data_IF_560923087231
#
_entry.id   IF_560923087231
#
_cell.length_a   1.000
_cell.length_b   1.000
_cell.length_c   1.000
_cell.angle_alpha   90.00
_cell.angle_beta   90.00
_cell.angle_gamma   90.00
#
_symmetry.space_group_name_H-M   'P 1'
#
loop_
_entity.id
_entity.type
_entity.pdbx_description
1 polymer ?
#
# COMPACT_ATOMS: atom_id res chain seq x y z
N UNK A 1 -25.70 60.45 -0.88
CA UNK A 1 -25.39 59.57 1.13
C UNK A 1 -25.29 58.56 0.68
N UNK A 2 -23.91 58.00 0.75
CA UNK A 2 -23.72 56.84 0.71
C UNK A 2 -23.74 55.50 2.15
N UNK A 3 -24.49 54.74 2.01
CA UNK A 3 -24.59 53.62 3.18
C UNK A 3 -24.38 52.08 2.39
N UNK A 4 -23.79 51.21 2.42
CA UNK A 4 -22.66 50.94 3.31
C UNK A 4 -23.14 49.72 3.22
N UNK A 5 -23.29 48.15 2.34
CA UNK A 5 -23.04 47.08 2.19
C UNK A 5 -22.89 46.66 3.45
N UNK A 6 -23.82 45.97 3.97
CA UNK A 6 -23.21 45.31 5.38
C UNK A 6 -23.34 43.38 5.23
N UNK A 7 -22.50 43.19 4.90
CA UNK A 7 -22.64 41.33 5.21
C UNK A 7 -20.85 41.36 6.05
N UNK A 8 -21.13 40.83 7.24
CA UNK A 8 -20.27 39.76 7.63
C UNK A 8 -21.12 38.15 7.56
N UNK A 9 -20.57 37.65 6.42
CA UNK A 9 -20.68 36.26 6.37
C UNK A 9 -19.76 35.44 7.85
N UNK A 10 -20.57 35.21 9.09
CA UNK A 10 -19.92 35.05 10.35
C UNK A 10 -19.64 33.18 9.92
N UNK A 11 -18.91 32.78 8.95
CA UNK A 11 -18.40 31.51 8.69
C UNK A 11 -18.31 31.13 10.46
N UNK A 12 -19.57 30.17 10.83
CA UNK A 12 -19.16 29.85 12.53
C UNK A 12 -18.90 28.50 12.11
N UNK A 13 -16.98 28.34 12.36
CA UNK A 13 -16.37 27.45 11.55
C UNK A 13 -15.92 26.42 13.45
N UNK A 14 -17.01 26.71 14.04
CA UNK A 14 -16.93 26.46 15.19
C UNK A 14 -17.40 25.18 15.54
N UNK A 15 -17.91 24.27 14.77
CA UNK A 15 -18.76 22.91 15.15
C UNK A 15 -18.66 21.86 13.92
N UNK A 16 -16.82 22.10 13.27
CA UNK A 16 -16.72 20.44 12.34
C UNK A 16 -15.40 20.06 13.41
N UNK A 17 -15.16 20.58 14.26
CA UNK A 17 -13.79 19.96 14.50
C UNK A 17 -13.86 18.37 15.51
N UNK A 18 -15.13 17.90 15.72
CA UNK A 18 -15.05 16.61 16.43
C UNK A 18 -15.62 15.61 15.26
N UNK A 19 -16.36 15.80 13.96
CA UNK A 19 -16.38 14.99 13.30
C UNK A 19 -15.67 14.46 12.26
N UNK A 20 -14.93 15.36 11.81
CA UNK A 20 -13.60 14.76 11.79
C UNK A 20 -12.44 14.08 11.76
N UNK A 21 -12.46 13.88 13.29
CA UNK A 21 -11.06 13.03 14.17
C UNK A 21 -12.27 11.78 13.68
N UNK A 22 -13.30 11.29 13.79
CA UNK A 22 -13.66 10.02 13.54
C UNK A 22 -13.00 9.48 12.42
N UNK A 23 -13.62 10.18 11.22
CA UNK A 23 -13.09 9.70 10.17
C UNK A 23 -11.49 9.66 10.10
N UNK A 24 -10.33 10.13 10.63
CA UNK A 24 -8.76 9.92 10.17
C UNK A 24 -9.20 9.30 11.18
N UNK A 25 -9.08 9.00 12.26
CA UNK A 25 -9.39 7.67 12.93
C UNK A 25 -9.27 5.94 12.23
N UNK A 26 -10.56 6.47 12.02
CA UNK A 26 -11.24 4.97 10.75
C UNK A 26 -9.96 4.63 9.77
N UNK A 27 -9.40 5.90 8.92
CA UNK A 27 -8.68 6.03 7.72
C UNK A 27 -7.26 5.06 8.55
N UNK A 28 -6.92 6.01 9.49
CA UNK A 28 -5.89 5.42 10.22
C UNK A 28 -5.60 3.86 10.72
N UNK A 29 -6.91 3.28 11.15
CA UNK A 29 -6.75 2.10 11.24
C UNK A 29 -6.84 0.85 9.95
N UNK A 30 -7.67 1.25 9.25
CA UNK A 30 -7.30 0.83 8.03
C UNK A 30 -6.51 0.60 7.39
N UNK A 31 -5.61 2.07 7.33
CA UNK A 31 -4.01 2.26 6.93
C UNK A 31 -3.27 0.93 8.17
N UNK A 32 -3.06 0.99 8.64
CA UNK A 32 -2.31 0.32 9.86
C UNK A 32 -2.58 -1.20 9.69
N UNK A 33 -4.14 -1.35 9.55
CA UNK A 33 -4.48 -2.81 9.30
C UNK A 33 -4.03 -3.41 7.67
N UNK A 34 -3.84 -2.77 6.90
CA UNK A 34 -3.26 -2.98 5.53
C UNK A 34 -1.89 -2.84 5.85
N UNK A 35 -0.95 -2.67 5.89
CA UNK A 35 0.40 -2.57 6.82
C UNK A 35 0.87 -3.45 7.63
N UNK A 36 -0.08 -3.70 8.28
CA UNK A 36 -0.08 -4.89 9.29
C UNK A 36 -0.10 -6.11 8.44
N UNK A 37 -1.07 -6.95 8.03
CA UNK A 37 -1.53 -7.47 7.25
C UNK A 37 -0.10 -7.70 5.85
N UNK A 38 -0.06 -6.54 5.05
CA UNK A 38 1.45 -6.84 4.39
C UNK A 38 2.70 -7.09 4.88
N UNK A 39 3.10 -6.57 6.23
CA UNK A 39 4.30 -7.03 6.94
C UNK A 39 4.29 -8.13 7.51
N UNK A 40 3.05 -8.76 7.69
CA UNK A 40 3.08 -10.39 7.91
C UNK A 40 3.04 -11.15 7.12
N UNK A 41 2.06 -11.07 5.87
CA UNK A 41 2.37 -11.59 4.55
C UNK A 41 3.40 -11.28 3.42
N UNK A 42 3.63 -10.05 3.34
CA UNK A 42 4.28 -9.15 2.25
C UNK A 42 5.97 -9.03 2.28
N UNK A 43 6.25 -9.37 3.28
CA UNK A 43 8.04 -9.68 3.58
C UNK A 43 8.91 -10.14 3.56
N UNK A 44 8.12 -11.71 3.80
CA UNK A 44 8.61 -13.01 3.74
C UNK A 44 8.67 -13.40 2.19
N UNK A 45 8.25 -13.17 1.28
CA UNK A 45 8.05 -13.48 0.14
C UNK A 45 8.99 -12.51 -0.94
N UNK A 46 9.50 -11.48 -0.76
CA UNK A 46 9.76 -10.18 -1.66
C UNK A 46 11.28 -11.03 -2.23
N UNK A 47 11.65 -11.23 -1.09
CA UNK A 47 13.45 -11.56 -1.12
C UNK A 47 13.31 -13.18 -1.85
N UNK A 48 12.42 -13.67 -2.34
CA UNK A 48 12.71 -15.15 -2.39
C UNK A 48 11.92 -15.49 -3.85
N UNK A 49 10.81 -14.51 -3.79
CA UNK A 49 9.64 -14.69 -5.05
C UNK A 49 10.28 -14.00 -6.20
N UNK A 50 10.70 -12.73 -5.89
CA UNK A 50 11.94 -11.58 -7.32
C UNK A 50 12.52 -13.11 -7.67
N UNK A 51 13.56 -13.66 -6.98
CA UNK A 51 14.41 -14.15 -8.39
C UNK A 51 13.93 -15.94 -8.56
N UNK A 52 12.66 -16.36 -7.84
CA UNK A 52 11.75 -17.22 -8.64
C UNK A 52 11.06 -17.07 -9.41
N UNK A 53 10.38 -15.49 -9.65
CA UNK A 53 9.31 -15.09 -10.45
C UNK A 53 10.38 -14.64 -11.81
N UNK A 54 11.68 -14.06 -11.70
CA UNK A 54 13.02 -14.02 -12.68
C UNK A 54 12.95 -15.59 -13.61
N UNK A 55 12.72 -16.52 -12.42
CA UNK A 55 13.53 -17.87 -12.75
C UNK A 55 12.05 -18.22 -13.68
N UNK A 56 10.83 -18.40 -13.49
CA UNK A 56 9.70 -18.91 -13.87
C UNK A 56 9.41 -17.99 -15.17
N UNK A 57 10.12 -16.89 -15.46
CA UNK A 57 9.70 -15.85 -16.32
C UNK A 57 10.54 -16.22 -17.71
N UNK A 58 11.75 -16.50 -17.37
CA UNK A 58 13.09 -16.91 -18.38
C UNK A 58 12.93 -18.77 -18.56
N UNK A 59 12.47 -18.93 -17.55
CA UNK A 59 11.42 -20.53 -17.99
C UNK A 59 10.67 -20.53 -19.01
N UNK A 60 9.56 -19.73 -19.10
CA UNK A 60 8.54 -19.67 -19.72
C UNK A 60 8.73 -18.96 -21.15
N UNK A 61 10.28 -18.68 -21.06
CA UNK A 61 10.40 -18.17 -23.12
C UNK A 61 11.43 -18.63 -23.61
N UNK A 62 11.39 -20.16 -22.38
CA UNK A 62 12.34 -20.70 -23.00
C UNK A 62 14.13 -20.66 -22.90
N UNK A 63 14.32 -19.55 -22.49
CA UNK A 63 15.85 -19.26 -21.99
C UNK A 63 16.93 -19.72 -21.56
N UNK A 64 16.24 -20.55 -20.36
CA UNK A 64 16.84 -21.56 -19.11
C UNK A 64 16.20 -23.40 -19.20
N UNK A 65 16.91 -23.94 -19.37
CA UNK A 65 16.03 -25.57 -19.41
C UNK A 65 15.52 -25.64 -17.86
N UNK A 66 14.58 -26.82 -18.13
CA UNK A 66 13.89 -27.83 -17.04
C UNK A 66 15.20 -27.74 -15.88
N UNK A 67 16.22 -28.19 -16.15
CA UNK A 67 17.60 -28.49 -15.70
C UNK A 67 17.95 -27.61 -15.14
N UNK A 68 18.56 -26.20 -15.43
CA UNK A 68 18.74 -24.96 -14.61
C UNK A 68 17.66 -24.06 -13.78
N UNK A 69 16.60 -24.60 -13.92
CA UNK A 69 15.27 -24.09 -13.40
C UNK A 69 14.74 -24.97 -12.04
N UNK A 70 15.27 -26.12 -12.09
CA UNK A 70 15.02 -26.90 -10.76
C UNK A 70 16.23 -27.20 -10.07
N UNK A 71 17.79 -26.58 -10.73
CA UNK A 71 18.80 -26.87 -9.77
C UNK A 71 18.68 -25.00 -9.17
N UNK A 72 18.55 -23.89 -9.57
CA UNK A 72 17.91 -22.68 -9.14
C UNK A 72 17.21 -22.77 -8.15
N UNK A 73 15.99 -23.11 -8.10
CA UNK A 73 14.86 -23.24 -7.28
C UNK A 73 15.88 -24.41 -5.77
N UNK A 74 16.10 -24.99 -5.99
CA UNK A 74 16.83 -25.73 -4.56
C UNK A 74 18.03 -24.77 -4.18
N UNK A 75 18.80 -24.39 -4.72
CA UNK A 75 19.78 -23.45 -4.15
C UNK A 75 19.09 -21.86 -3.62
N UNK A 76 17.55 -21.56 -4.14
CA UNK A 76 16.85 -20.43 -3.34
C UNK A 76 16.56 -20.67 -2.09
N UNK A 77 16.28 -22.11 -1.71
CA UNK A 77 15.42 -23.19 -0.38
C UNK A 77 16.24 -23.35 0.01
N UNK A 78 17.76 -23.78 0.05
CA UNK A 78 18.36 -23.95 1.16
C UNK A 78 18.64 -22.36 1.53
#
# INVERSE_FOLDING_TARGET
MGRGGSYPASYDYSNYSYWNIFWILLFAAAIFLIVRIIYRFGIKNTASEIPLNILRKRFAKGEITKKEFEDMKKELRE
#
